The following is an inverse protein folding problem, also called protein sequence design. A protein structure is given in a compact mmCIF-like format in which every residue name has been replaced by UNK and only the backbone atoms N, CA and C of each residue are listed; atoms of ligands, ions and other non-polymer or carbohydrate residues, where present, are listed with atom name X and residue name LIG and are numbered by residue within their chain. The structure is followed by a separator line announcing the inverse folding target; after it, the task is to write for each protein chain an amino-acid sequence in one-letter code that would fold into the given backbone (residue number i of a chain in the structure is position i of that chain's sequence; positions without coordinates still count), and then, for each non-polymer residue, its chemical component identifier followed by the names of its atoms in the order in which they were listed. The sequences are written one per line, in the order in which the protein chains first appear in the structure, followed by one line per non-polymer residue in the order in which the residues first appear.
data_IF_694830683497
#
_entry.id   IF_694830683497
#
_cell.length_a   1.000
_cell.length_b   1.000
_cell.length_c   1.000
_cell.angle_alpha   90.00
_cell.angle_beta   90.00
_cell.angle_gamma   90.00
#
_symmetry.space_group_name_H-M   'P 1'
#
loop_
_entity.id
_entity.type
_entity.pdbx_description
1 polymer ?
#
# COMPACT_ATOMS: atom_id res chain seq x y z
N UNK A 1 5.18 -31.15 10.04
CA UNK A 1 4.94 -29.82 10.76
C UNK A 1 5.58 -28.35 9.85
N UNK A 2 4.55 -27.42 9.79
CA UNK A 2 5.29 -26.31 9.25
C UNK A 2 6.17 -25.73 9.66
N UNK A 3 7.15 -24.90 9.65
CA UNK A 3 8.10 -23.81 9.90
C UNK A 3 7.41 -22.23 10.05
N UNK A 4 6.91 -21.88 10.90
CA UNK A 4 6.32 -21.19 11.07
C UNK A 4 6.81 -19.26 10.71
N UNK A 5 6.53 -18.50 10.16
CA UNK A 5 7.16 -16.97 10.23
C UNK A 5 6.16 -16.01 10.56
N UNK A 6 6.47 -15.08 10.74
CA UNK A 6 6.04 -14.00 11.68
C UNK A 6 6.59 -12.49 11.14
N UNK A 7 5.89 -11.67 10.25
CA UNK A 7 6.35 -10.20 10.11
C UNK A 7 6.94 -9.42 10.92
N UNK A 8 8.16 -9.81 11.23
CA UNK A 8 8.46 -8.75 11.93
C UNK A 8 10.00 -7.67 11.45
N UNK A 9 9.78 -6.51 11.68
CA UNK A 9 10.61 -5.46 11.10
C UNK A 9 11.51 -5.74 10.66
N UNK A 10 12.22 -6.51 10.20
CA UNK A 10 14.10 -6.81 10.24
C UNK A 10 13.84 -7.14 8.64
N UNK A 11 14.75 -6.47 7.80
CA UNK A 11 14.90 -6.44 6.57
C UNK A 11 15.35 -7.24 5.49
N UNK A 12 14.11 -8.46 5.87
CA UNK A 12 14.16 -9.81 4.43
C UNK A 12 13.65 -8.58 3.26
N UNK A 13 14.34 -8.78 2.42
CA UNK A 13 14.24 -7.81 0.84
C UNK A 13 12.80 -8.06 0.62
N UNK A 14 11.78 -6.85 0.64
CA UNK A 14 10.86 -6.46 0.10
C UNK A 14 10.98 -6.88 -1.46
N UNK A 15 10.07 -8.00 -1.63
CA UNK A 15 10.22 -8.36 -3.40
C UNK A 15 8.69 -7.10 -3.76
N UNK A 16 9.14 -6.63 -5.10
CA UNK A 16 8.37 -5.67 -5.91
C UNK A 16 7.65 -6.74 -6.52
N UNK A 17 6.38 -5.91 -6.74
CA UNK A 17 4.70 -6.38 -7.45
C UNK A 17 5.31 -7.00 -8.48
N UNK A 18 5.99 -6.86 -9.46
CA UNK A 18 6.46 -7.31 -10.65
C UNK A 18 7.39 -8.93 -10.49
N UNK A 19 8.07 -8.91 -9.53
CA UNK A 19 9.01 -10.15 -8.99
C UNK A 19 8.05 -10.68 -8.66
N UNK A 20 7.14 -10.55 -7.88
CA UNK A 20 6.19 -11.09 -6.69
C UNK A 20 5.49 -12.11 -7.75
N UNK A 21 4.45 -11.60 -8.54
CA UNK A 21 3.92 -12.19 -9.97
C UNK A 21 4.81 -12.70 -10.81
N UNK A 22 6.13 -12.26 -10.97
CA UNK A 22 6.83 -13.72 -11.98
C UNK A 22 7.32 -14.81 -11.32
N UNK A 23 7.51 -14.84 -10.06
CA UNK A 23 7.37 -15.87 -9.17
C UNK A 23 6.27 -16.86 -8.96
N UNK A 24 5.07 -16.43 -8.66
CA UNK A 24 4.19 -16.99 -8.82
C UNK A 24 3.67 -17.85 -9.92
N UNK A 25 3.89 -16.79 -11.30
CA UNK A 25 3.66 -17.68 -12.48
C UNK A 25 4.96 -18.47 -12.87
N UNK A 26 5.86 -18.41 -12.22
CA UNK A 26 6.82 -19.24 -12.89
C UNK A 26 6.27 -20.78 -11.66
N UNK A 27 6.86 -20.48 -10.38
CA UNK A 27 5.77 -21.12 -9.50
C UNK A 27 4.95 -22.62 -10.33
N UNK A 28 4.06 -21.72 -10.15
CA UNK A 28 2.90 -22.09 -10.79
C UNK A 28 2.52 -22.79 -12.14
N UNK A 29 3.26 -22.06 -13.11
CA UNK A 29 2.98 -22.33 -14.60
C UNK A 29 1.61 -21.77 -14.86
N UNK A 30 1.06 -20.14 -14.00
CA UNK A 30 0.04 -19.57 -14.52
C UNK A 30 0.30 -18.32 -15.07
N UNK A 31 -0.29 -17.88 -15.55
CA UNK A 31 -0.25 -16.16 -16.24
C UNK A 31 -1.05 -14.79 -15.67
N UNK A 32 -0.85 -14.93 -14.32
CA UNK A 32 -1.66 -13.82 -13.53
C UNK A 32 -1.11 -12.39 -14.10
N UNK A 33 -1.87 -11.75 -14.19
CA UNK A 33 -1.37 -9.96 -14.81
C UNK A 33 -1.56 -9.01 -13.55
N UNK A 34 -2.29 -9.27 -12.30
CA UNK A 34 -2.91 -8.80 -11.30
C UNK A 34 -2.66 -8.91 -9.85
N UNK A 35 -1.92 -8.59 -8.92
CA UNK A 35 -2.04 -9.67 -7.35
C UNK A 35 -3.58 -9.86 -7.09
N UNK A 36 -4.48 -8.88 -7.35
CA UNK A 36 -5.85 -9.18 -7.22
C UNK A 36 -6.56 -10.46 -7.40
N UNK A 37 -6.10 -10.95 -8.40
CA UNK A 37 -6.24 -11.94 -9.11
C UNK A 37 -6.08 -13.37 -7.86
N UNK A 38 -4.95 -13.11 -7.49
CA UNK A 38 -4.65 -13.73 -6.49
C UNK A 38 -5.95 -14.40 -5.22
N UNK A 39 -6.81 -13.44 -4.81
CA UNK A 39 -8.28 -13.54 -4.17
C UNK A 39 -9.07 -15.03 -4.45
N UNK A 40 -8.87 -15.00 -5.37
CA UNK A 40 -9.47 -16.89 -5.73
C UNK A 40 -9.41 -17.51 -4.73
N UNK A 41 -7.67 -17.80 -4.42
CA UNK A 41 -7.66 -18.59 -3.36
C UNK A 41 -6.72 -19.65 -3.62
N UNK A 42 -7.31 -19.83 -5.13
CA UNK A 42 -6.94 -21.36 -5.45
C UNK A 42 -5.17 -21.41 -5.76
N UNK A 43 -4.40 -20.56 -6.15
CA UNK A 43 -2.97 -20.18 -6.33
C UNK A 43 -2.17 -20.84 -4.47
N UNK A 44 -3.27 -20.40 -3.80
CA UNK A 44 -2.29 -20.91 -2.50
C UNK A 44 -2.42 -21.80 -2.04
N UNK A 45 -3.72 -22.31 -2.32
CA UNK A 45 -4.17 -23.91 -2.03
C UNK A 45 -3.17 -25.29 -2.91
N UNK A 46 -2.24 -24.93 -4.11
CA UNK A 46 -1.61 -25.22 -5.00
C UNK A 46 -0.15 -25.07 -4.11
N UNK A 47 -0.21 -23.83 -3.69
CA UNK A 47 1.31 -23.87 -3.35
C UNK A 47 1.37 -24.68 -1.93
N UNK A 48 0.40 -24.85 -1.15
CA UNK A 48 0.40 -25.76 -0.07
C UNK A 48 0.71 -26.99 -0.48
N UNK A 49 -0.42 -27.81 -1.56
CA UNK A 49 0.44 -28.92 -1.78
C UNK A 49 2.00 -29.40 -2.42
N UNK A 50 2.51 -28.04 -3.05
CA UNK A 50 3.59 -28.38 -3.69
C UNK A 50 4.57 -28.48 -2.03
N UNK A 51 4.31 -27.60 -1.13
CA UNK A 51 5.32 -27.76 -0.01
C UNK A 51 5.29 -28.58 1.08
N UNK A 52 3.51 -29.10 1.01
CA UNK A 52 3.31 -30.15 1.88
C UNK A 52 1.71 -30.94 0.88
N UNK A 53 2.60 -32.25 0.18
CA UNK A 53 1.91 -33.01 -0.32
C UNK A 53 0.48 -33.91 0.51
N UNK A 54 -0.82 -33.81 0.01
CA UNK A 54 -1.96 -34.43 0.70
C UNK A 54 -2.04 -33.67 1.60
N UNK A 55 -1.77 -32.23 1.76
CA UNK A 55 -2.36 -31.10 2.74
C UNK A 55 -3.17 -30.36 2.24
N UNK A 56 -3.42 -30.38 1.22
CA UNK A 56 -4.61 -29.90 0.47
C UNK A 56 -5.35 -31.13 -0.62
N UNK A 57 -7.01 -30.90 -0.43
CA UNK A 57 -7.80 -31.73 -1.64
C UNK A 57 -7.51 -31.42 -2.93
N UNK A 58 -6.84 -31.27 -3.83
CA UNK A 58 -6.99 -31.00 -4.65
C UNK A 58 -7.80 -31.13 -5.45
N UNK A 59 -8.56 -32.32 -5.73
CA UNK A 59 -9.89 -32.27 -6.65
C UNK A 59 -11.25 -31.29 -5.85
N UNK A 60 -10.96 -30.77 -5.09
CA UNK A 60 -12.35 -29.69 -4.39
C UNK A 60 -11.79 -28.44 -4.74
N UNK A 61 -11.04 -28.19 -5.33
CA UNK A 61 -10.49 -26.56 -5.38
C UNK A 61 -11.17 -25.85 -6.97
N UNK A 62 -11.53 -24.94 -6.70
CA UNK A 62 -11.85 -24.22 -8.01
C UNK A 62 -10.76 -23.33 -8.77
N UNK A 63 -10.24 -23.93 -9.74
CA UNK A 63 -9.25 -22.97 -10.20
C UNK A 63 -9.48 -22.18 -11.10
N UNK A 64 -10.61 -22.48 -12.36
CA UNK A 64 -11.33 -21.34 -12.61
C UNK A 64 -12.70 -20.58 -12.46
N UNK A 65 -13.06 -19.70 -11.70
CA UNK A 65 -14.20 -19.35 -10.89
C UNK A 65 -14.72 -17.89 -11.37
N UNK A 66 -15.50 -16.99 -11.03
CA UNK A 66 -15.50 -15.40 -11.03
C UNK A 66 -16.22 -15.21 -10.04
N UNK A 67 -16.52 -16.21 -8.61
CA UNK A 67 -17.69 -16.06 -8.06
C UNK A 67 -17.36 -15.91 -6.83
N UNK A 68 -17.73 -15.15 -5.59
CA UNK A 68 -17.04 -15.12 -4.39
C UNK A 68 -17.36 -15.97 -3.33
N UNK A 69 -18.60 -16.90 -3.85
CA UNK A 69 -18.58 -17.76 -2.47
C UNK A 69 -17.78 -18.85 -2.88
N UNK A 70 -17.29 -18.88 -4.14
CA UNK A 70 -16.10 -19.91 -4.73
C UNK A 70 -14.80 -19.73 -4.04
N UNK A 71 -14.22 -18.62 -3.60
CA UNK A 71 -13.44 -18.07 -2.84
C UNK A 71 -13.22 -18.29 -1.74
N UNK A 72 -14.11 -17.96 -1.24
CA UNK A 72 -14.36 -18.91 0.42
C UNK A 72 -14.07 -19.81 0.84
N UNK A 73 -14.63 -20.92 -0.51
CA UNK A 73 -14.83 -22.26 -0.28
C UNK A 73 -12.96 -22.53 -0.52
N UNK A 74 -12.67 -21.91 -1.72
CA UNK A 74 -11.00 -22.21 -1.90
C UNK A 74 -10.43 -21.85 -0.38
N UNK A 75 -10.63 -20.97 -0.19
CA UNK A 75 -9.71 -19.94 1.48
C UNK A 75 -10.33 -20.94 2.46
N UNK A 76 -11.47 -21.65 2.93
CA UNK A 76 -11.50 -22.88 4.00
C UNK A 76 -11.08 -24.20 3.31
N UNK A 77 -10.34 -24.03 2.22
CA UNK A 77 -9.62 -25.33 2.03
C UNK A 77 -8.17 -24.96 2.51
N UNK A 78 -7.40 -23.83 2.55
CA UNK A 78 -6.43 -23.39 2.79
C UNK A 78 -6.12 -22.89 3.81
N UNK A 79 -7.23 -22.64 5.05
CA UNK A 79 -7.48 -22.74 6.47
C UNK A 79 -7.80 -24.33 7.09
N UNK A 80 -8.10 -25.22 5.81
CA UNK A 80 -7.79 -26.43 6.78
C UNK A 80 -6.62 -27.13 6.43
N UNK A 81 -5.81 -26.86 5.56
CA UNK A 81 -4.19 -27.05 5.31
C UNK A 81 -3.72 -26.25 6.29
N UNK A 82 -3.42 -25.25 6.93
CA UNK A 82 -3.30 -24.43 7.41
C UNK A 82 -3.12 -25.35 8.42
N UNK A 83 -4.69 -25.73 9.39
CA UNK A 83 -4.71 -26.33 10.57
C UNK A 83 -4.00 -27.28 11.06
N UNK A 84 -3.95 -28.62 9.41
CA UNK A 84 -3.13 -29.31 9.60
C UNK A 84 -1.74 -30.01 9.57
N UNK A 85 -1.00 -28.27 8.76
CA UNK A 85 0.15 -28.40 9.05
C UNK A 85 0.63 -27.26 10.13
N UNK A 86 -0.07 -27.19 11.30
CA UNK A 86 -0.28 -26.36 12.75
C UNK A 86 0.50 -25.05 12.22
N UNK A 87 0.15 -23.89 11.22
CA UNK A 87 0.04 -23.28 10.73
C UNK A 87 -0.33 -21.65 11.39
N UNK A 88 -0.09 -20.77 12.69
CA UNK A 88 -0.50 -19.94 13.23
C UNK A 88 -1.06 -18.81 12.82
N UNK A 89 -0.74 -18.33 11.09
CA UNK A 89 -1.02 -17.38 11.04
C UNK A 89 -2.29 -17.65 10.60
N UNK A 90 -2.93 -16.64 10.81
CA UNK A 90 -4.90 -16.41 10.43
C UNK A 90 -4.83 -15.49 8.89
N UNK A 91 -5.69 -15.93 8.37
CA UNK A 91 -5.75 -15.58 6.92
C UNK A 91 -7.44 -14.89 6.93
N UNK A 92 -7.12 -13.43 6.43
CA UNK A 92 -8.24 -12.72 6.76
C UNK A 92 -9.08 -12.76 5.29
N UNK A 93 -9.53 -13.69 5.39
CA UNK A 93 -10.45 -14.19 4.03
C UNK A 93 -11.32 -13.39 3.70
N UNK A 94 -12.56 -12.58 4.62
CA UNK A 94 -13.19 -11.06 4.18
C UNK A 94 -12.61 -10.31 3.27
N UNK A 95 -11.31 -10.11 3.74
CA UNK A 95 -10.47 -9.10 3.28
C UNK A 95 -9.69 -9.23 1.61
N UNK A 96 -9.29 -10.67 1.73
CA UNK A 96 -8.48 -11.11 0.55
C UNK A 96 -9.62 -11.56 -0.96
N UNK A 97 -10.76 -11.73 -0.46
CA UNK A 97 -11.71 -11.62 -1.38
C UNK A 97 -12.26 -10.76 -2.21
N UNK A 98 -12.25 -9.58 -1.46
CA UNK A 98 -12.96 -9.02 -2.03
C UNK A 98 -11.51 -7.95 -3.67
N UNK A 99 -10.57 -8.55 -3.42
CA UNK A 99 -10.04 -8.35 -4.70
C UNK A 99 -8.99 -7.22 -4.55
N UNK A 100 -8.82 -6.69 -3.03
CA UNK A 100 -8.11 -4.90 -2.70
C UNK A 100 -6.72 -5.77 -3.03
N UNK A 101 -5.74 -4.76 -3.89
CA UNK A 101 -4.63 -4.84 -3.72
C UNK A 101 -3.43 -5.32 -2.33
N UNK A 102 -3.43 -4.31 -1.36
CA UNK A 102 -3.67 -4.29 -0.62
C UNK A 102 -3.58 -4.98 0.63
N UNK A 103 -4.56 -5.59 0.75
CA UNK A 103 -4.91 -6.88 1.86
C UNK A 103 -4.12 -8.06 0.86
N UNK A 104 -4.47 -8.35 -0.43
CA UNK A 104 -3.78 -9.24 -1.11
C UNK A 104 -2.38 -9.25 -0.99
N UNK A 105 -1.45 -8.20 -1.60
CA UNK A 105 -0.71 -7.97 -1.29
C UNK A 105 0.34 -8.18 -0.01
N UNK A 106 -0.72 -7.68 1.08
CA UNK A 106 0.25 -8.05 2.32
C UNK A 106 0.25 -9.79 3.01
N UNK A 107 -0.85 -10.20 2.31
CA UNK A 107 -0.69 -11.68 2.47
C UNK A 107 0.39 -12.41 1.36
N UNK A 108 0.17 -11.89 0.17
CA UNK A 108 1.09 -12.46 -0.52
C UNK A 108 2.74 -12.61 -0.15
N UNK A 109 2.95 -11.21 0.58
CA UNK A 109 4.55 -11.17 1.42
C UNK A 109 4.73 -12.04 2.18
N UNK A 110 4.19 -11.82 3.10
CA UNK A 110 4.13 -13.11 4.27
C UNK A 110 4.22 -14.51 3.53
N UNK A 111 3.06 -15.03 2.76
CA UNK A 111 3.43 -16.30 2.43
C UNK A 111 4.34 -16.66 1.32
N UNK A 112 5.35 -15.81 0.82
CA UNK A 112 6.77 -15.81 0.02
C UNK A 112 7.44 -16.35 0.87
N UNK A 113 7.42 -15.42 1.85
CA UNK A 113 8.36 -15.61 3.40
C UNK A 113 7.76 -16.81 3.98
N UNK A 114 6.65 -17.41 4.06
CA UNK A 114 6.66 -18.82 4.68
C UNK A 114 6.94 -20.06 3.70
N UNK A 115 6.87 -19.56 2.38
CA UNK A 115 6.87 -20.50 1.22
C UNK A 115 8.59 -20.68 1.44
N UNK A 116 9.32 -19.81 1.11
CA UNK A 116 11.31 -19.74 1.49
C UNK A 116 11.60 -20.85 2.79
N UNK A 117 10.95 -20.49 3.60
CA UNK A 117 10.81 -20.98 5.02
C UNK A 117 11.24 -22.98 5.01
N UNK A 118 9.69 -22.94 4.11
CA UNK A 118 8.94 -24.13 4.23
C UNK A 118 9.92 -25.49 2.93
N UNK A 119 10.34 -24.62 2.02
CA UNK A 119 10.29 -25.37 0.33
C UNK A 119 11.45 -25.91 0.57
N UNK A 120 11.73 -27.38 0.38
CA UNK A 120 12.84 -27.99 0.78
C UNK A 120 13.48 -27.99 -1.11
N UNK A 121 13.34 -27.33 -2.23
CA UNK A 121 13.82 -27.29 -3.28
C UNK A 121 13.23 -28.81 -4.39
N UNK A 122 12.05 -29.44 -3.67
CA UNK A 122 11.69 -30.50 -4.89
C UNK A 122 11.00 -30.22 -5.82
N UNK A 123 10.96 -30.91 -7.12
CA UNK A 123 10.63 -30.58 -8.12
C UNK A 123 8.90 -30.48 -8.47
N UNK A 124 8.14 -29.50 -8.63
CA UNK A 124 6.76 -29.86 -9.25
C UNK A 124 5.85 -29.56 -10.12
N UNK A 125 4.97 -30.63 -10.67
CA UNK A 125 4.53 -29.97 -12.16
C UNK A 125 3.20 -30.02 -11.39
N UNK A 126 3.16 -28.16 -11.79
CA UNK A 126 1.91 -27.69 -11.64
C UNK A 126 0.84 -27.56 -12.66
N UNK A 127 1.19 -27.81 -13.72
CA UNK A 127 0.06 -27.93 -14.51
C UNK A 127 -0.47 -29.83 -14.75
N UNK A 128 0.28 -30.53 -14.15
CA UNK A 128 -0.23 -32.13 -13.91
C UNK A 128 -0.66 -32.07 -12.84
N UNK A 129 -0.71 -31.39 -11.55
CA UNK A 129 -1.09 -31.61 -10.45
C UNK A 129 -2.64 -30.88 -10.46
N UNK A 130 -3.25 -29.49 -11.65
CA UNK A 130 -4.01 -29.33 -11.35
C UNK A 130 -4.85 -30.18 -12.76
N UNK A 131 -4.70 -31.37 -13.12
CA UNK A 131 -4.83 -31.92 -14.15
C UNK A 131 -4.95 -31.19 -15.87
N UNK A 132 -4.26 -30.70 -15.57
CA UNK A 132 -3.97 -29.70 -17.07
C UNK A 132 -4.94 -27.96 -16.97
N UNK A 133 -5.55 -28.11 -15.88
CA UNK A 133 -6.32 -26.49 -16.11
C UNK A 133 -5.28 -25.31 -15.94
N UNK A 134 -5.33 -24.27 -16.53
CA UNK A 134 -4.23 -23.29 -16.64
C UNK A 134 -4.94 -22.25 -15.71
N UNK A 135 -4.27 -21.28 -15.15
CA UNK A 135 -4.45 -20.69 -14.12
C UNK A 135 -4.64 -18.94 -14.14
N UNK A 136 -5.08 -17.88 -13.98
CA UNK A 136 -4.34 -16.84 -14.53
C UNK A 136 -4.86 -15.93 -15.69
N UNK A 137 -5.12 -16.63 -16.75
CA UNK A 137 -5.90 -15.96 -17.92
C UNK A 137 -7.47 -15.08 -16.79
N UNK A 138 -7.26 -13.77 -16.58
CA UNK A 138 -8.37 -13.28 -16.64
C UNK A 138 -9.65 -13.34 -17.67
N UNK A 139 -10.89 -13.44 -17.24
CA UNK A 139 -11.81 -14.34 -18.46
C UNK A 139 -12.27 -13.31 -19.35
N UNK A 140 -11.44 -13.57 -20.88
CA UNK A 140 -12.07 -13.50 -21.77
C UNK A 140 -11.08 -14.39 -22.93
N UNK A 141 -11.93 -15.96 -23.28
CA UNK A 141 -12.03 -16.28 -24.31
C UNK A 141 -13.00 -16.86 -24.94
N UNK A 142 -13.24 -16.27 -26.02
CA UNK A 142 -14.48 -16.79 -26.48
C UNK A 142 -13.75 -17.51 -28.14
N UNK A 143 -12.59 -18.75 -27.75
CA UNK A 143 -12.93 -19.54 -28.89
C UNK A 143 -11.97 -18.47 -29.90
N UNK A 144 -10.31 -19.01 -29.64
CA UNK A 144 -9.48 -19.55 -30.87
C UNK A 144 -8.32 -20.78 -30.25
N UNK A 145 -8.34 -22.13 -30.50
CA UNK A 145 -7.33 -22.67 -30.37
C UNK A 145 -6.03 -22.85 -31.03
N UNK A 146 -5.26 -22.25 -30.39
CA UNK A 146 -3.83 -22.69 -30.48
C UNK A 146 -3.11 -22.27 -29.17
N UNK A 147 -1.93 -22.76 -28.96
CA UNK A 147 -0.81 -23.69 -30.01
C UNK A 147 -0.29 -24.82 -28.35
N UNK A 148 -0.06 -26.08 -28.69
CA UNK A 148 1.09 -26.60 -27.74
C UNK A 148 2.25 -25.68 -27.27
N UNK A 149 2.72 -26.04 -25.71
CA UNK A 149 4.08 -25.54 -25.66
C UNK A 149 4.93 -26.57 -25.92
N UNK A 150 6.58 -25.09 -26.32
CA UNK A 150 7.76 -25.94 -26.91
C UNK A 150 8.63 -26.47 -25.40
N UNK A 151 9.10 -27.51 -25.82
CA UNK A 151 9.87 -28.12 -25.13
C UNK A 151 11.02 -27.06 -24.04
N UNK A 152 11.53 -26.95 -23.11
CA UNK A 152 12.38 -26.81 -22.60
C UNK A 152 14.20 -26.59 -23.01
N UNK A 153 14.42 -25.55 -23.58
CA UNK A 153 15.84 -24.96 -24.52
C UNK A 153 17.05 -25.39 -23.07
N UNK A 154 17.40 -26.07 -23.29
CA UNK A 154 19.10 -26.65 -22.56
C UNK A 154 20.01 -25.44 -22.93
N UNK A 155 20.76 -25.19 -21.34
CA UNK A 155 22.15 -24.26 -21.67
C UNK A 155 23.06 -25.12 -22.34
N UNK A 156 24.19 -24.63 -23.06
CA UNK A 156 25.35 -24.79 -23.31
C UNK A 156 25.62 -23.43 -24.43
N UNK A 157 27.36 -23.51 -24.40
CA UNK A 157 28.16 -22.53 -24.96
C UNK A 157 28.47 -21.92 -25.70
N UNK A 158 28.66 -20.75 -26.09
CA UNK A 158 29.47 -19.88 -26.83
C UNK A 158 29.84 -20.84 -28.45
N UNK A 159 30.67 -19.94 -29.19
CA UNK A 159 32.08 -19.74 -29.32
C UNK A 159 31.73 -18.32 -30.45
N UNK A 160 32.98 -17.48 -30.42
CA UNK A 160 32.68 -16.25 -31.20
C UNK A 160 33.02 -16.15 -32.94
N UNK A 161 32.94 -14.94 -33.50
CA UNK A 161 33.51 -14.10 -34.34
C UNK A 161 33.12 -13.34 -34.59
N UNK A 162 33.89 -12.32 -35.29
CA UNK A 162 34.43 -10.80 -35.18
C UNK A 162 33.61 -10.75 -36.66
N UNK A 163 32.72 -9.21 -36.86
CA UNK A 163 33.11 -8.05 -37.83
C UNK A 163 31.95 -7.21 -37.37
N UNK A 164 32.92 -6.04 -37.50
CA UNK A 164 32.11 -4.74 -36.47
C UNK A 164 30.92 -3.63 -38.02
N UNK A 165 30.14 -3.49 -37.14
CA UNK A 165 29.67 -1.73 -38.32
C UNK A 165 29.13 -0.72 -36.92
N UNK A 166 29.31 0.38 -37.19
CA UNK A 166 29.50 1.89 -36.53
C UNK A 166 27.94 2.02 -36.50
N UNK A 167 27.22 2.29 -35.49
CA UNK A 167 26.10 3.05 -35.43
C UNK A 167 25.97 3.61 -34.43
N UNK A 168 25.88 5.19 -34.85
CA UNK A 168 25.50 6.12 -33.12
C UNK A 168 24.12 5.99 -33.13
N UNK A 169 23.71 5.36 -32.08
CA UNK A 169 22.17 5.49 -31.81
C UNK A 169 22.14 6.24 -30.34
N UNK A 170 21.11 7.75 -30.60
CA UNK A 170 20.84 8.85 -29.75
C UNK A 170 20.02 7.93 -28.63
N UNK A 171 20.44 8.11 -27.66
CA UNK A 171 19.46 7.05 -26.24
C UNK A 171 17.94 8.34 -26.02
N UNK A 172 17.16 7.89 -26.42
CA UNK A 172 15.92 8.41 -25.91
C UNK A 172 15.02 7.82 -25.83
N UNK A 173 14.89 6.72 -24.87
CA UNK A 173 13.55 6.25 -23.97
C UNK A 173 12.69 7.02 -23.46
N UNK A 174 12.06 7.74 -23.92
CA UNK A 174 10.69 7.93 -23.63
C UNK A 174 9.66 6.66 -23.71
N UNK A 175 9.63 6.19 -22.33
CA UNK A 175 8.23 5.67 -21.86
C UNK A 175 7.45 6.27 -21.91
N UNK A 176 6.69 5.96 -22.84
CA UNK A 176 5.15 6.87 -23.10
C UNK A 176 4.34 6.18 -21.82
N UNK A 177 4.29 7.17 -20.90
CA UNK A 177 3.55 7.28 -19.87
C UNK A 177 2.34 7.49 -19.87
N UNK A 178 1.59 6.31 -20.29
CA UNK A 178 -0.47 6.13 -20.30
C UNK A 178 -0.47 6.45 -19.26
N UNK A 179 -1.20 8.03 -19.25
CA UNK A 179 -2.15 8.01 -18.05
C UNK A 179 -3.21 7.32 -17.49
N UNK A 180 -3.06 7.05 -16.21
CA UNK A 180 -3.99 5.96 -15.73
C UNK A 180 -5.55 6.48 -15.40
N UNK A 181 -6.06 6.76 -16.33
CA UNK A 181 -7.39 7.54 -15.72
C UNK A 181 -8.48 6.76 -15.21
N UNK A 182 -8.13 4.97 -15.07
CA UNK A 182 -8.97 4.50 -14.34
C UNK A 182 -9.08 4.38 -12.48
N UNK A 183 -7.23 4.96 -12.12
CA UNK A 183 -6.70 5.67 -11.03
C UNK A 183 -7.49 6.41 -10.96
N UNK A 184 -7.13 7.61 -11.59
CA UNK A 184 -7.65 9.05 -11.53
C UNK A 184 -9.28 9.08 -11.08
N UNK A 185 -10.02 8.44 -11.69
CA UNK A 185 -11.41 8.73 -11.98
C UNK A 185 -11.94 8.54 -10.33
N UNK A 186 -11.20 8.07 -9.54
CA UNK A 186 -11.60 6.83 -8.48
C UNK A 186 -11.24 8.34 -7.33
N UNK A 187 -10.71 8.98 -7.52
CA UNK A 187 -10.82 10.53 -6.52
C UNK A 187 -9.80 10.25 -5.03
N UNK A 188 -8.92 9.36 -5.43
CA UNK A 188 -7.91 8.95 -4.32
C UNK A 188 -6.99 9.89 -4.23
N UNK A 189 -6.24 10.12 -3.02
CA UNK A 189 -5.27 11.29 -2.53
C UNK A 189 -3.90 11.17 -3.46
N UNK A 190 -3.29 9.81 -3.01
CA UNK A 190 -2.04 9.27 -3.57
C UNK A 190 -2.30 9.25 -5.21
N UNK A 191 -3.20 8.53 -5.63
CA UNK A 191 -3.09 8.91 -7.26
C UNK A 191 -3.29 9.92 -8.01
N UNK A 192 -4.08 10.92 -7.40
CA UNK A 192 -4.09 12.20 -8.07
C UNK A 192 -3.37 13.10 -7.89
N UNK A 193 -2.00 13.13 -6.55
CA UNK A 193 -1.54 14.29 -6.12
C UNK A 193 0.01 13.26 -7.03
N UNK A 194 0.11 12.33 -7.34
CA UNK A 194 1.17 11.17 -8.12
C UNK A 194 1.46 11.97 -9.17
N UNK A 195 0.05 11.50 -10.01
CA UNK A 195 -0.13 12.51 -11.00
C UNK A 195 -0.21 13.90 -11.41
N UNK A 196 -0.77 14.75 -10.59
CA UNK A 196 -0.04 16.47 -10.53
C UNK A 196 1.36 16.50 -10.55
N UNK A 197 1.61 16.35 -9.31
CA UNK A 197 3.41 15.86 -9.45
C UNK A 197 3.94 15.45 -11.00
N UNK A 198 4.01 15.24 -11.55
CA UNK A 198 4.84 14.85 -12.72
C UNK A 198 3.65 15.35 -14.08
N UNK A 199 2.65 15.96 -14.19
CA UNK A 199 1.77 16.56 -14.67
C UNK A 199 2.20 17.93 -14.23
N UNK A 200 2.71 18.77 -13.28
CA UNK A 200 3.65 19.54 -13.37
C UNK A 200 4.58 19.93 -13.54
N UNK A 201 5.80 18.69 -13.89
CA UNK A 201 7.08 18.72 -14.31
C UNK A 201 6.83 18.55 -15.97
N UNK A 202 5.70 18.06 -16.64
CA UNK A 202 5.61 17.74 -17.83
C UNK A 202 5.12 19.56 -18.60
N UNK A 203 4.11 20.02 -17.77
CA UNK A 203 4.01 21.48 -18.09
C UNK A 203 4.85 21.94 -18.00
N UNK A 204 5.83 22.10 -17.07
CA UNK A 204 6.94 23.32 -16.53
C UNK A 204 7.89 23.18 -17.86
N UNK A 205 8.15 21.75 -18.03
CA UNK A 205 8.95 21.39 -19.31
C UNK A 205 8.64 21.58 -21.04
N UNK A 206 7.19 21.97 -20.74
CA UNK A 206 6.77 21.97 -21.94
C UNK A 206 5.71 23.25 -22.48
N UNK A 207 5.76 24.28 -21.29
CA UNK A 207 4.87 25.23 -21.31
C UNK A 207 5.77 26.04 -21.66
N UNK A 208 5.56 27.25 -22.98
CA UNK A 208 6.90 28.23 -23.57
C UNK A 208 6.40 29.59 -23.03
N UNK A 209 5.73 29.54 -21.70
CA UNK A 209 5.45 30.76 -21.31
C UNK A 209 4.64 31.98 -21.70
N UNK A 210 3.83 31.91 -22.65
CA UNK A 210 2.92 32.77 -23.66
C UNK A 210 1.42 33.20 -22.30
N UNK A 211 0.99 34.07 -22.22
CA UNK A 211 -0.23 34.23 -21.50
C UNK A 211 -1.31 33.80 -21.89
N UNK A 212 -1.88 32.88 -21.10
CA UNK A 212 -2.78 32.29 -21.27
C UNK A 212 -4.59 32.64 -20.20
N UNK A 213 -5.19 32.89 -20.90
CA UNK A 213 -6.40 33.78 -20.04
C UNK A 213 -7.46 32.18 -20.13
N UNK A 214 -7.17 32.05 -18.52
CA UNK A 214 -8.17 30.53 -18.34
C UNK A 214 -9.87 30.83 -18.56
N UNK A 215 -10.07 32.29 -18.26
CA UNK A 215 -11.58 32.02 -18.11
C UNK A 215 -12.02 32.70 -19.15
N UNK A 216 -11.35 33.29 -19.91
CA UNK A 216 -11.90 33.68 -21.49
C UNK A 216 -12.05 32.29 -22.55
N UNK A 217 -11.17 31.56 -22.25
CA UNK A 217 -11.27 30.36 -23.15
C UNK A 217 -12.43 29.30 -22.40
N UNK A 218 -12.90 29.84 -21.35
CA UNK A 218 -13.93 28.92 -20.22
C UNK A 218 -15.40 29.19 -20.82
N UNK A 219 -15.30 30.86 -21.55
CA UNK A 219 -16.28 31.81 -21.96
C UNK A 219 -17.17 31.85 -20.75
N UNK A 220 -15.94 32.15 -19.69
CA UNK A 220 -17.07 32.39 -18.18
C UNK A 220 -16.99 31.71 -17.60
N UNK A 221 -17.50 30.25 -17.71
CA UNK A 221 -17.95 29.40 -17.05
C UNK A 221 -17.41 28.22 -16.02
N UNK A 222 -17.63 28.46 -14.48
CA UNK A 222 -17.61 28.20 -13.64
C UNK A 222 -16.60 26.58 -13.46
N UNK A 223 -15.50 26.38 -13.43
CA UNK A 223 -14.75 25.60 -12.53
C UNK A 223 -15.56 24.55 -11.45
N UNK A 224 -15.92 22.81 -12.00
CA UNK A 224 -16.41 22.01 -10.74
C UNK A 224 -15.88 21.88 -9.81
N UNK A 225 -16.33 21.45 -8.71
CA UNK A 225 -15.21 21.68 -7.29
C UNK A 225 -15.20 20.01 -6.88
N UNK A 226 -15.50 19.12 -7.98
CA UNK A 226 -15.50 17.24 -8.24
C UNK A 226 -16.43 16.54 -6.58
N UNK A 227 -17.29 17.53 -6.11
CA UNK A 227 -18.07 16.88 -4.29
C UNK A 227 -19.10 15.62 -5.06
N UNK A 228 -19.18 14.89 -5.11
CA UNK A 228 -20.37 13.78 -5.29
C UNK A 228 -21.34 14.12 -4.20
N UNK A 229 -22.19 15.16 -4.60
CA UNK A 229 -23.34 15.79 -3.80
C UNK A 229 -23.72 16.88 -2.80
N UNK A 230 -23.54 17.79 -3.24
CA UNK A 230 -24.10 19.01 -3.32
C UNK A 230 -24.03 20.01 -3.94
N UNK A 231 -25.22 20.32 -4.65
CA UNK A 231 -25.44 21.43 -5.54
C UNK A 231 -25.08 22.75 -4.79
N UNK A 232 -24.50 24.13 -5.71
CA UNK A 232 -24.26 25.00 -4.50
C UNK A 232 -25.62 25.80 -4.20
N UNK A 233 -26.30 25.56 -3.04
CA UNK A 233 -27.25 26.62 -2.52
C UNK A 233 -26.53 28.04 -2.48
N UNK A 234 -27.32 28.69 -2.47
CA UNK A 234 -26.93 30.36 -3.08
C UNK A 234 -26.80 30.64 -1.42
N UNK A 235 -25.85 31.41 -1.04
CA UNK A 235 -26.22 32.09 0.17
C UNK A 235 -27.58 33.27 0.66
N UNK A 236 -28.17 33.56 1.14
CA UNK A 236 -28.71 34.24 1.63
C UNK A 236 -28.36 35.68 2.38
N UNK A 237 -28.43 36.75 2.26
CA UNK A 237 -27.41 38.27 2.46
C UNK A 237 -27.22 38.19 4.01
N UNK A 238 -26.56 38.51 4.51
CA UNK A 238 -26.14 39.07 5.86
C UNK A 238 -27.01 40.33 6.90
N UNK A 239 -27.80 39.59 7.79
CA UNK A 239 -28.17 41.18 8.45
C UNK A 239 -27.61 40.86 10.14
N UNK A 240 -26.95 42.12 10.18
CA UNK A 240 -26.16 42.51 11.72
C UNK A 240 -27.15 41.94 13.16
N UNK A 241 -25.76 42.16 13.67
CA UNK A 241 -25.94 42.96 15.42
C UNK A 241 -26.90 41.37 16.44
N UNK A 242 -26.21 42.06 18.12
CA UNK A 242 -24.86 41.84 18.11
C UNK A 242 -24.69 41.30 19.67
N UNK A 243 -23.33 41.39 19.62
CA UNK A 243 -22.35 41.08 21.25
C UNK A 243 -23.30 41.39 22.84
N UNK A 244 -23.08 41.00 23.80
CA UNK A 244 -21.90 40.08 24.96
C UNK A 244 -22.49 39.47 25.75
N UNK A 245 -21.84 39.25 27.30
CA UNK A 245 -20.43 38.84 27.50
C UNK A 245 -20.45 37.76 28.35
N UNK A 246 -19.40 37.18 28.67
CA UNK A 246 -18.72 36.40 29.22
C UNK A 246 -18.61 36.35 31.12
N UNK A 247 -18.65 35.10 31.99
CA UNK A 247 -18.35 35.18 33.32
C UNK A 247 -18.07 33.88 33.77
N UNK A 248 -16.76 33.33 33.94
CA UNK A 248 -15.98 32.90 35.19
C UNK A 248 -16.53 32.22 35.92
N UNK A 249 -15.43 31.10 36.57
CA UNK A 249 -15.59 30.57 37.54
C UNK A 249 -15.67 30.83 39.09
N UNK A 250 -16.21 30.22 40.05
CA UNK A 250 -15.70 29.80 41.39
C UNK A 250 -16.76 29.07 42.44
N UNK A 251 -15.91 28.61 43.00
CA UNK A 251 -16.31 28.00 44.54
C UNK A 251 -17.81 27.51 44.99
N UNK A 252 -17.63 26.19 45.69
CA UNK A 252 -18.20 25.83 46.93
C UNK A 252 -17.70 26.01 48.06
N UNK A 253 -18.44 26.33 49.11
CA UNK A 253 -18.72 24.81 50.21
C UNK A 253 -20.33 24.79 50.75
N UNK A 254 -20.00 23.49 51.39
CA UNK A 254 -20.47 22.83 52.41
C UNK A 254 -21.41 23.35 53.68
N UNK A 255 -23.05 23.12 53.64
CA UNK A 255 -23.60 22.84 55.01
C UNK A 255 -25.10 21.78 55.36
N UNK A 256 -24.81 20.59 55.32
CA UNK A 256 -25.31 20.14 56.55
C UNK A 256 -27.19 20.30 56.76
N UNK A 257 -28.01 19.26 56.94
CA UNK A 257 -29.38 19.32 57.25
C UNK A 257 -30.01 17.96 57.20
N UNK A 258 -29.95 17.10 57.82
CA UNK A 258 -30.98 15.26 58.43
C UNK A 258 -32.10 15.90 58.28
N UNK A 259 -32.99 14.82 57.51
CA UNK A 259 -33.62 14.11 58.27
C UNK A 259 -34.52 12.81 57.49
N UNK A 260 -34.63 11.67 58.33
CA UNK A 260 -35.23 10.70 57.61
C UNK A 260 -36.69 10.94 57.60
N UNK A 261 -37.48 9.81 56.26
CA UNK A 261 -38.27 8.97 57.08
C UNK A 261 -39.14 8.11 55.10
N UNK A 262 -38.33 7.04 55.15
CA UNK A 262 -39.31 5.57 55.12
C UNK A 262 -41.07 6.41 53.80
N UNK A 263 -40.49 5.60 53.14
CA UNK A 263 -41.44 3.99 52.43
C UNK A 263 -41.67 3.42 51.57
N UNK A 264 -42.16 2.11 51.89
CA UNK A 264 -42.40 1.40 51.10
C UNK A 264 -42.54 1.15 49.30
N UNK A 265 -41.86 0.01 48.78
CA UNK A 265 -42.04 0.00 47.17
C UNK A 265 -43.16 -0.21 46.30
N UNK A 266 -43.41 -0.23 44.90
CA UNK A 266 -43.12 -1.40 44.50
C UNK A 266 -42.74 -1.67 42.89
N UNK A 267 -42.29 -2.55 42.28
CA UNK A 267 -41.42 -2.81 40.98
C UNK A 267 -41.70 -2.53 40.05
N UNK A 268 -41.37 -1.29 39.10
CA UNK A 268 -41.27 -1.21 38.13
C UNK A 268 -40.26 -1.48 37.05
N UNK A 269 -40.27 -3.10 36.18
CA UNK A 269 -39.27 -2.89 35.76
C UNK A 269 -38.99 -1.97 33.81
N UNK A 270 -38.02 -0.82 33.66
CA UNK A 270 -37.67 0.19 32.50
C UNK A 270 -36.36 -0.69 31.91
N UNK A 271 -36.11 -1.52 31.47
CA UNK A 271 -35.17 -1.99 30.61
C UNK A 271 -35.25 -1.07 29.40
N UNK A 272 -34.64 -0.02 29.38
CA UNK A 272 -34.63 0.75 28.69
C UNK A 272 -33.13 2.23 28.31
N UNK A 273 -32.34 2.08 28.80
CA UNK A 273 -31.37 3.00 28.67
C UNK A 273 -29.68 2.70 28.79
N UNK A 274 -29.82 2.25 27.12
CA UNK A 274 -28.67 1.85 26.79
C UNK A 274 -28.46 1.75 25.51
N UNK A 275 -28.67 2.48 24.56
CA UNK A 275 -28.45 2.82 22.93
C UNK A 275 -27.30 3.53 22.15
N UNK A 276 -27.97 5.11 23.09
CA UNK A 276 -26.75 5.91 22.76
C UNK A 276 -25.23 5.96 22.45
N UNK A 277 -24.39 5.05 23.63
CA UNK A 277 -23.29 4.99 23.75
C UNK A 277 -22.46 4.35 22.95
N UNK A 278 -23.14 3.44 21.57
CA UNK A 278 -22.25 2.76 21.47
C UNK A 278 -21.77 3.34 19.64
N UNK A 279 -22.00 4.10 19.87
CA UNK A 279 -21.45 4.94 18.11
C UNK A 279 -20.27 5.57 18.71
N UNK A 280 -20.15 6.51 19.28
CA UNK A 280 -18.57 7.21 20.06
C UNK A 280 -17.56 6.35 20.58
N UNK A 281 -17.69 5.66 21.33
CA UNK A 281 -16.87 4.48 21.98
C UNK A 281 -16.03 4.04 20.33
N UNK A 282 -17.13 3.39 19.22
CA UNK A 282 -16.24 2.92 18.13
C UNK A 282 -15.36 4.09 17.04
N UNK A 283 -16.03 5.20 17.24
CA UNK A 283 -15.35 6.67 16.52
C UNK A 283 -14.22 6.90 17.25
N UNK A 284 -14.49 7.06 18.76
CA UNK A 284 -13.21 6.82 19.56
C UNK A 284 -11.99 5.51 19.43
N UNK A 285 -12.27 4.75 19.62
CA UNK A 285 -11.62 3.11 19.37
C UNK A 285 -10.62 3.51 18.02
N UNK A 286 -11.54 4.04 16.57
CA UNK A 286 -11.23 4.42 15.90
C UNK A 286 -10.01 5.73 15.62
N UNK A 287 -10.40 6.10 16.23
CA UNK A 287 -9.44 7.33 16.84
C UNK A 287 -8.53 7.37 17.66
N UNK A 288 -8.46 6.52 18.15
CA UNK A 288 -7.16 6.01 19.01
C UNK A 288 -6.16 4.97 18.24
N UNK A 289 -6.68 4.09 17.47
CA UNK A 289 -6.06 3.26 16.21
C UNK A 289 -5.05 4.57 15.87
N UNK A 290 -5.77 5.53 14.60
CA UNK A 290 -5.18 6.34 14.17
C UNK A 290 -4.35 6.80 14.81
N UNK A 291 -4.43 7.70 15.89
CA UNK A 291 -3.22 8.55 16.57
C UNK A 291 -2.42 7.17 17.31
N UNK A 292 -2.06 5.75 17.75
CA UNK A 292 -1.06 4.78 17.10
C UNK A 292 -0.66 4.78 16.46
N UNK A 293 -0.88 4.34 15.15
CA UNK A 293 -0.38 4.67 13.68
C UNK A 293 0.35 5.81 13.29
N UNK A 294 -0.18 6.95 13.56
CA UNK A 294 0.40 7.89 13.50
C UNK A 294 2.01 8.51 14.24
N UNK A 295 1.80 7.89 15.36
CA UNK A 295 2.69 7.35 16.51
C UNK A 295 4.02 7.22 16.06
N UNK A 296 3.76 5.83 16.07
CA UNK A 296 4.77 5.09 15.33
C UNK A 296 4.95 5.20 13.88
N UNK A 297 4.81 5.92 12.95
CA UNK A 297 5.07 6.47 12.04
C UNK A 297 6.15 7.75 12.07
N UNK A 298 5.28 8.50 13.32
CA UNK A 298 6.17 9.76 13.55
C UNK A 298 8.12 9.10 14.61
N UNK A 299 7.75 7.76 15.10
CA UNK A 299 9.06 6.98 15.66
C UNK A 299 9.64 6.54 14.57
N UNK A 300 8.94 6.28 13.56
CA UNK A 300 9.76 5.47 12.38
C UNK A 300 10.72 6.76 12.21
N UNK A 301 10.03 7.57 11.54
CA UNK A 301 10.68 8.82 10.41
C UNK A 301 11.63 9.60 11.47
N UNK A 302 11.73 9.50 12.63
CA UNK A 302 12.76 10.14 13.49
C UNK A 302 13.90 8.87 14.00
N UNK A 303 13.70 7.64 14.41
CA UNK A 303 14.76 7.25 14.05
C UNK A 303 15.30 7.01 12.46
N UNK A 304 14.76 7.54 11.40
CA UNK A 304 15.46 7.65 9.96
C UNK A 304 16.01 8.96 10.14
N UNK A 305 15.52 9.93 10.90
CA UNK A 305 16.23 11.40 10.81
C UNK A 305 17.37 11.04 11.79
N UNK A 306 17.46 10.69 12.95
CA UNK A 306 18.98 10.46 13.81
C UNK A 306 19.58 9.65 13.13
N UNK A 307 19.42 8.68 12.15
CA UNK A 307 20.45 7.58 11.48
C UNK A 307 21.19 8.72 10.54
N UNK A 308 20.04 9.46 9.64
CA UNK A 308 20.77 10.26 8.57
C UNK A 308 21.60 11.35 9.49
N UNK A 309 21.17 11.87 10.45
CA UNK A 309 21.78 12.69 11.38
C UNK A 309 23.62 12.17 11.64
N UNK A 310 23.17 10.78 12.07
CA UNK A 310 24.60 10.28 13.21
C UNK A 310 25.23 10.08 11.59
N UNK A 311 25.16 9.82 10.51
CA UNK A 311 26.01 10.11 9.10
C UNK A 311 26.46 10.70 8.86
N UNK A 312 25.87 12.22 9.21
CA UNK A 312 26.51 13.95 8.84
C UNK A 312 27.46 13.71 9.81
N UNK A 313 26.75 13.54 11.10
CA UNK A 313 28.03 13.82 12.07
C UNK A 313 29.24 13.12 12.11
N UNK A 314 29.60 11.87 11.52
CA UNK A 314 30.25 10.66 11.28
C UNK A 314 31.29 11.47 9.98
N UNK A 315 30.70 12.21 9.17
CA UNK A 315 31.69 12.91 7.80
C UNK A 315 31.70 13.80 8.42
N UNK A 316 31.19 14.82 9.10
CA UNK A 316 31.56 15.94 9.50
C UNK A 316 33.05 15.72 10.50
N UNK A 317 33.01 15.14 11.47
CA UNK A 317 34.21 14.33 12.24
C UNK A 317 35.46 14.45 11.56
N UNK A 318 35.09 13.25 10.39
CA UNK A 318 36.50 13.22 9.59
C UNK A 318 37.06 14.45 8.85
N UNK A 319 36.20 15.09 8.14
CA UNK A 319 36.10 16.23 7.53
C UNK A 319 36.99 17.39 8.12
N UNK A 320 36.65 17.54 9.61
CA UNK A 320 37.38 18.25 10.86
C UNK A 320 38.53 17.89 10.87
N UNK A 321 38.80 16.80 11.43
CA UNK A 321 40.23 16.16 11.03
C UNK A 321 41.18 16.26 10.12
N UNK A 322 40.52 16.18 8.70
CA UNK A 322 41.56 16.25 7.84
C UNK A 322 41.78 18.22 7.32
N UNK A 323 40.48 18.43 7.82
CA UNK A 323 41.12 20.21 7.14
C UNK A 323 42.54 20.62 8.26
N UNK A 324 43.34 20.15 9.29
CA UNK A 324 44.17 20.40 10.12
C UNK A 324 44.91 20.22 9.45
N UNK A 325 45.27 18.38 8.37
CA UNK A 325 46.30 18.17 8.61
C UNK A 325 47.04 18.32 6.92
N UNK A 326 45.90 18.55 5.91
CA UNK A 326 46.22 19.16 4.66
C UNK A 326 45.05 19.77 4.13
N UNK A 327 45.01 21.51 4.20
CA UNK A 327 43.71 22.37 3.46
C UNK A 327 43.32 21.94 1.67
N UNK A 328 42.42 21.07 1.93
CA UNK A 328 42.17 20.08 0.50
C UNK A 328 40.96 21.16 0.72
N UNK A 329 40.80 22.11 -0.55
CA UNK A 329 39.43 22.62 -0.91
C UNK A 329 38.05 22.19 -1.40
N UNK A 330 38.20 20.37 -0.88
CA UNK A 330 36.73 19.90 -1.26
C UNK A 330 36.25 19.72 0.41
N UNK A 331 37.46 19.92 1.51
CA UNK A 331 36.80 19.89 2.59
C UNK A 331 36.33 20.68 3.05
N UNK A 332 36.12 21.83 2.62
CA UNK A 332 35.75 23.45 2.83
C UNK A 332 34.03 23.21 2.64
N UNK A 333 34.27 22.94 0.99
CA UNK A 333 32.81 22.26 0.28
C UNK A 333 32.14 22.00 0.97
N UNK A 334 32.68 20.34 1.96
CA UNK A 334 31.45 19.49 2.11
C UNK A 334 31.05 20.55 3.74
N UNK A 335 31.78 21.08 4.08
CA UNK A 335 31.24 21.46 5.66
C UNK A 335 30.39 22.77 5.43
N UNK A 336 30.57 23.27 3.97
CA UNK A 336 29.83 24.41 3.67
C UNK A 336 28.03 24.29 3.79
N UNK A 337 28.20 22.98 3.25
CA UNK A 337 26.83 21.82 2.73
C UNK A 337 26.39 21.59 4.23
N UNK A 338 27.32 20.77 4.84
CA UNK A 338 26.44 20.31 6.44
C UNK A 338 26.34 21.59 7.33
N UNK A 339 26.85 22.60 7.24
CA UNK A 339 26.70 24.17 8.25
C UNK A 339 25.60 24.94 7.40
N UNK A 340 24.94 24.84 5.69
CA UNK A 340 24.03 25.15 5.77
C UNK A 340 22.69 25.55 6.52
N UNK A 341 22.18 26.69 7.09
CA UNK A 341 21.27 26.72 6.89
C UNK A 341 20.57 27.21 6.25
N UNK A 342 19.06 26.27 6.52
CA UNK A 342 18.02 26.51 5.30
C UNK A 342 17.65 28.51 4.88
N UNK A 343 18.43 29.54 5.64
CA UNK A 343 18.24 30.74 5.05
C UNK A 343 19.45 30.95 3.78
N UNK A 344 20.27 30.30 3.36
CA UNK A 344 21.03 30.03 2.52
C UNK A 344 20.56 30.23 1.21
N UNK A 345 19.70 28.87 1.25
CA UNK A 345 19.49 28.01 0.13
C UNK A 345 18.14 29.16 -0.96
N UNK A 346 17.33 30.10 -0.56
CA UNK A 346 16.79 30.81 -0.66
C UNK A 346 17.51 32.06 -1.91
N UNK A 347 19.03 32.14 -2.11
CA UNK A 347 19.93 33.68 -2.53
C UNK A 347 20.34 33.15 -4.01
N UNK A 348 20.06 31.63 -4.19
CA UNK A 348 20.75 31.55 -5.51
C UNK A 348 19.40 30.99 -6.62
N UNK A 349 18.20 32.15 -6.52
CA UNK A 349 17.24 32.10 -7.62
C UNK A 349 16.93 33.58 -8.14
N UNK A 350 17.38 33.97 -7.62
CA UNK A 350 17.44 35.94 -7.90
C UNK A 350 18.90 36.23 -8.41
N UNK A 351 18.97 35.83 -10.04
CA UNK A 351 19.90 36.57 -10.60
C UNK A 351 19.37 35.94 -12.31
#
# INVERSE_FOLDING_TARGET
MAVNVYSTNVTSENLSRHDMLAWVNDCLQSNFAKIEELCTGAAYCQFMDMLFPGSVPMKRIKFKTNLEHEYIQNFKILQAAFKKMSVDKVIPVDKLIKGRFQDNFEFLQWFKKFFDANYDGREYDAFEARGGFMIGSGACDSGVPLCAPAPPRARRAAPLHHSGSTHLALTSHARRHIVPIDRLVKGRFQDNFEFLQWFKKFFDANYGGTEYDAVAQREGLPMGHGSAGAAPRAAPPSVKKPAAPVAKVAARPQTIGKANSTVRSPPVNLSRINQTGKGDSKVIDELNLQINELKATVDGLEKERDFYFGKLRDIEVICQEMDEQQNAPIVQKILDILYATEVCHKQTFKN
#
